data_IF_702861732234
#
_entry.id   IF_702861732234
#
_cell.length_a   1.000
_cell.length_b   1.000
_cell.length_c   1.000
_cell.angle_alpha   90.00
_cell.angle_beta   90.00
_cell.angle_gamma   90.00
#
_symmetry.space_group_name_H-M   'P 1'
#
loop_
_entity.id
_entity.type
_entity.pdbx_description
1 polymer ?
#
# COMPACT_ATOMS: atom_id res chain seq x y z
N UNK A 1 -3.35 -8.31 -4.25
CA UNK A 1 -3.74 -8.98 -3.28
C UNK A 1 -4.52 -8.16 -2.51
N UNK A 2 -5.52 -8.50 -1.20
CA UNK A 2 -6.34 -7.51 -0.72
C UNK A 2 -6.64 -8.22 0.46
N UNK A 3 -6.34 -7.44 1.92
CA UNK A 3 -6.32 -7.07 2.83
C UNK A 3 -7.84 -6.59 3.61
N UNK A 4 -8.13 -7.07 4.71
CA UNK A 4 -8.81 -5.82 5.63
C UNK A 4 -8.69 -6.23 7.02
N UNK A 5 -8.24 -5.87 7.88
CA UNK A 5 -8.14 -5.61 9.03
C UNK A 5 -8.81 -4.77 9.97
N UNK A 6 -9.65 -4.94 11.13
CA UNK A 6 -10.66 -4.24 11.77
C UNK A 6 -10.27 -4.14 13.11
N UNK A 7 -9.80 -2.82 14.09
CA UNK A 7 -9.54 -2.09 15.05
C UNK A 7 -10.41 -1.75 16.18
N UNK A 8 -9.60 -2.13 17.12
CA UNK A 8 -11.15 -1.08 17.95
C UNK A 8 -10.67 0.37 17.54
N UNK A 9 -12.29 0.71 18.16
CA UNK A 9 -12.42 2.64 17.61
C UNK A 9 -10.90 3.27 17.68
N UNK A 10 -10.88 3.91 16.57
CA UNK A 10 -9.69 4.88 16.60
C UNK A 10 -8.10 3.98 16.27
N UNK A 11 -8.35 3.01 16.54
CA UNK A 11 -6.58 2.43 16.55
C UNK A 11 -6.73 2.14 14.60
N UNK A 12 -7.41 2.20 14.16
CA UNK A 12 -6.93 2.08 12.38
C UNK A 12 -6.79 3.21 12.12
N UNK A 13 -6.95 4.79 12.74
CA UNK A 13 -6.41 5.83 12.77
C UNK A 13 -4.96 6.32 13.20
N UNK A 14 -4.87 5.43 14.58
CA UNK A 14 -3.34 5.69 15.04
C UNK A 14 -2.58 4.85 14.42
N UNK A 15 -2.94 3.61 13.86
CA UNK A 15 -1.70 2.78 12.83
C UNK A 15 -1.42 3.64 11.76
N UNK A 16 -2.04 4.21 11.02
CA UNK A 16 -2.42 4.84 9.79
C UNK A 16 -1.09 6.50 9.53
N UNK A 17 -1.69 7.00 11.06
CA UNK A 17 -0.62 7.45 11.75
C UNK A 17 1.04 7.43 11.46
N UNK A 18 1.38 6.21 12.64
CA UNK A 18 2.39 5.26 12.80
C UNK A 18 3.26 5.08 11.76
N UNK A 19 2.26 4.54 10.76
CA UNK A 19 3.15 3.98 9.24
C UNK A 19 3.31 4.82 8.23
N UNK A 20 2.75 6.62 8.12
CA UNK A 20 3.08 7.57 7.79
C UNK A 20 4.61 8.30 8.63
N UNK A 21 4.62 8.17 9.55
CA UNK A 21 5.77 8.85 10.56
C UNK A 21 7.45 7.77 10.06
N UNK A 22 6.90 6.34 10.06
CA UNK A 22 7.61 5.11 9.86
C UNK A 22 7.94 5.36 8.61
N UNK A 23 7.35 5.86 7.31
CA UNK A 23 7.71 5.84 5.95
C UNK A 23 8.50 7.15 5.82
N UNK A 24 8.58 8.06 6.38
CA UNK A 24 9.41 8.97 6.24
C UNK A 24 10.48 9.12 7.19
N UNK A 25 10.94 8.18 8.01
CA UNK A 25 11.76 7.80 9.00
C UNK A 25 12.97 6.76 8.33
N UNK A 26 12.18 5.68 7.74
CA UNK A 26 12.45 4.33 7.26
C UNK A 26 12.34 4.09 5.38
N UNK A 27 13.07 5.24 4.81
CA UNK A 27 12.98 4.89 3.06
C UNK A 27 13.53 3.38 3.01
N UNK A 28 14.55 2.97 3.34
CA UNK A 28 15.30 2.06 2.88
C UNK A 28 14.95 0.49 4.25
N UNK A 29 14.30 -0.48 4.02
CA UNK A 29 14.26 -1.47 4.97
C UNK A 29 14.38 -3.18 4.13
N UNK A 30 14.78 -3.25 4.93
CA UNK A 30 14.90 -5.18 4.12
C UNK A 30 15.29 -5.61 2.76
N UNK A 31 16.47 -4.46 2.51
CA UNK A 31 17.04 -4.60 1.19
C UNK A 31 15.63 -3.49 -0.33
N UNK A 32 14.68 -3.18 0.32
CA UNK A 32 13.71 -2.63 -0.31
C UNK A 32 14.10 -1.11 -0.21
N UNK A 33 13.78 -0.46 -0.87
CA UNK A 33 13.30 1.08 -0.59
C UNK A 33 12.18 1.20 -0.50
N UNK A 34 11.42 2.04 0.09
CA UNK A 34 9.87 2.79 0.55
C UNK A 34 9.74 3.73 0.38
N UNK A 35 8.83 4.04 -0.80
CA UNK A 35 8.48 5.71 -1.23
C UNK A 35 7.10 5.47 -0.84
N UNK A 36 6.68 6.64 -0.30
CA UNK A 36 5.53 7.29 -0.18
C UNK A 36 5.37 8.38 -1.17
N UNK A 37 4.02 7.55 -2.20
CA UNK A 37 3.95 8.47 -3.38
C UNK A 37 2.59 9.52 -3.17
N UNK A 38 1.99 9.72 -1.27
CA UNK A 38 0.95 10.60 -1.37
C UNK A 38 -0.08 9.34 -1.27
N UNK A 39 -1.42 9.92 -1.18
CA UNK A 39 -2.52 9.37 -0.63
C UNK A 39 -3.58 8.93 -1.73
N UNK A 40 -3.58 7.44 -1.60
CA UNK A 40 -4.59 6.58 -2.68
C UNK A 40 -5.74 7.59 -3.29
N UNK A 41 -6.57 8.18 -2.64
CA UNK A 41 -7.95 8.96 -2.71
C UNK A 41 -7.58 10.34 -2.25
N UNK A 42 -8.64 11.26 -2.66
CA UNK A 42 -8.43 12.13 -2.25
C UNK A 42 -8.59 13.31 -0.64
N UNK A 43 -8.83 11.85 0.17
CA UNK A 43 -8.61 12.18 1.85
C UNK A 43 -7.40 11.58 2.06
N UNK A 44 -6.97 11.84 3.41
CA UNK A 44 -5.73 11.94 4.73
C UNK A 44 -5.87 10.46 4.83
N UNK A 45 -7.01 9.88 4.91
CA UNK A 45 -7.25 8.53 5.02
C UNK A 45 -7.09 7.62 4.57
N UNK A 46 -5.43 7.42 3.60
CA UNK A 46 -5.20 6.64 2.33
C UNK A 46 -3.55 7.10 2.45
N UNK A 47 -2.52 6.10 2.23
CA UNK A 47 -1.47 6.07 1.46
C UNK A 47 -1.24 5.17 0.67
N UNK A 48 -0.40 5.87 -0.61
CA UNK A 48 0.31 5.12 -1.75
C UNK A 48 1.58 5.12 -1.60
N UNK A 49 1.72 3.55 -1.65
CA UNK A 49 3.47 3.21 -1.27
C UNK A 49 3.80 2.46 -2.58
N UNK A 50 5.05 3.20 -2.87
CA UNK A 50 5.96 2.30 -3.19
C UNK A 50 7.01 1.53 -3.31
N UNK A 51 7.17 0.05 -3.50
CA UNK A 51 8.57 -0.42 -2.65
C UNK A 51 9.18 -1.10 -4.22
N UNK A 52 10.30 -0.51 -4.02
CA UNK A 52 11.41 -1.16 -4.90
C UNK A 52 12.38 -1.75 -4.70
N UNK A 53 12.75 -3.16 -5.31
CA UNK A 53 13.60 -4.12 -5.03
C UNK A 53 14.30 -4.34 -6.01
N UNK A 54 15.73 -4.41 -6.31
CA UNK A 54 16.56 -4.98 -7.37
C UNK A 54 16.41 -6.45 -7.46
N UNK A 55 15.67 -6.96 -8.51
CA UNK A 55 15.31 -8.09 -9.20
C UNK A 55 16.58 -8.68 -9.72
N UNK A 56 16.78 -9.87 -9.95
CA UNK A 56 17.81 -10.57 -11.47
C UNK A 56 17.71 -11.74 -11.77
N UNK A 57 17.59 -12.17 -13.46
CA UNK A 57 17.52 -13.57 -13.70
C UNK A 57 18.90 -13.55 -14.32
N UNK A 58 19.59 -14.65 -14.30
CA UNK A 58 21.29 -14.47 -14.61
C UNK A 58 21.92 -13.28 -14.70
N UNK A 59 21.82 -13.04 -15.63
CA UNK A 59 22.98 -11.58 -15.26
C UNK A 59 22.68 -10.10 -15.29
N UNK A 60 21.22 -9.83 -15.44
CA UNK A 60 20.29 -8.89 -15.49
C UNK A 60 19.72 -8.59 -14.52
N UNK A 61 20.09 -7.20 -13.95
CA UNK A 61 19.72 -6.88 -12.76
C UNK A 61 18.34 -5.75 -13.16
N UNK A 62 16.95 -6.02 -12.87
CA UNK A 62 15.99 -4.93 -13.08
C UNK A 62 15.72 -4.40 -11.51
N UNK A 63 15.64 -3.05 -11.49
CA UNK A 63 14.59 -2.79 -10.62
C UNK A 63 12.79 -3.10 -10.97
N UNK A 64 12.16 -3.64 -10.10
CA UNK A 64 10.86 -4.42 -9.55
C UNK A 64 9.97 -3.46 -8.55
N UNK A 65 9.08 -2.86 -8.97
CA UNK A 65 8.21 -1.72 -8.15
C UNK A 65 6.93 -2.66 -7.77
N UNK A 66 6.42 -2.33 -6.86
CA UNK A 66 5.43 -3.21 -6.48
C UNK A 66 4.27 -1.87 -5.53
N UNK A 67 3.25 -1.83 -5.44
CA UNK A 67 2.70 -0.71 -5.22
C UNK A 67 1.67 -1.58 -3.99
N UNK A 68 1.28 -0.52 -3.06
CA UNK A 68 0.65 -0.58 -2.16
C UNK A 68 -0.28 0.06 -1.72
N UNK A 69 -1.43 -0.17 -1.42
CA UNK A 69 -2.48 1.09 -0.69
C UNK A 69 -2.70 0.43 0.73
N UNK A 70 -2.94 1.21 1.55
CA UNK A 70 -3.33 1.50 2.79
C UNK A 70 -4.47 2.06 3.15
N UNK A 71 -5.35 2.04 3.26
CA UNK A 71 -7.02 2.98 3.15
C UNK A 71 -7.51 2.71 4.69
N UNK A 72 -8.04 3.52 5.29
CA UNK A 72 -8.80 3.35 6.62
C UNK A 72 -10.37 3.77 5.77
N UNK A 73 -11.48 3.09 6.88
CA UNK A 73 -12.66 3.48 6.41
C UNK A 73 -13.52 2.89 7.83
N UNK A 74 -13.32 3.72 8.52
CA UNK A 74 -14.21 3.61 10.08
C UNK A 74 -12.67 3.62 10.70
N UNK A 75 -13.48 2.39 11.52
CA UNK A 75 -12.16 1.36 12.56
C UNK A 75 -11.61 -0.10 11.76
N UNK A 76 -11.58 0.26 10.17
CA UNK A 76 -11.26 -0.84 9.44
C UNK A 76 -9.83 -0.50 8.62
N UNK A 77 -8.60 -1.22 8.59
CA UNK A 77 -7.91 -0.61 7.58
C UNK A 77 -8.34 -1.45 5.92
N UNK A 78 -8.39 -1.23 5.20
CA UNK A 78 -7.67 -1.82 3.54
C UNK A 78 -6.59 -1.83 2.94
N UNK A 79 -6.03 -2.92 2.88
CA UNK A 79 -4.63 -2.91 2.38
C UNK A 79 -4.71 -4.03 0.79
N UNK A 80 -4.47 -3.13 -0.17
CA UNK A 80 -4.94 -2.91 -1.30
C UNK A 80 -2.88 -3.65 -1.67
N UNK A 81 -2.48 -4.40 -2.44
CA UNK A 81 -1.41 -4.69 -3.18
C UNK A 81 -0.93 -5.37 -4.48
N UNK A 82 -0.46 -4.41 -5.84
CA UNK A 82 -0.39 -5.06 -6.25
C UNK A 82 1.72 -5.53 -6.67
N UNK A 83 2.06 -6.84 -6.81
CA UNK A 83 2.97 -7.04 -6.50
C UNK A 83 4.05 -7.38 -7.45
N UNK A 84 3.37 -7.07 -8.69
CA UNK A 84 3.72 -7.65 -10.13
C UNK A 84 4.00 -9.53 -9.91
N UNK A 85 4.56 -9.64 -11.55
CA UNK A 85 4.86 -11.23 -11.43
C UNK A 85 6.04 -11.62 -11.90
N UNK A 86 6.53 -12.47 -11.47
CA UNK A 86 8.36 -13.23 -11.31
C UNK A 86 8.89 -11.52 -11.34
N UNK A 87 9.64 -10.93 -12.76
CA UNK A 87 10.65 -9.78 -13.22
C UNK A 87 9.84 -8.68 -13.30
N UNK A 88 8.50 -8.34 -13.52
CA UNK A 88 7.79 -7.20 -13.85
C UNK A 88 6.95 -6.61 -12.59
N UNK A 89 7.30 -5.41 -12.57
CA UNK A 89 6.82 -4.30 -11.81
C UNK A 89 4.90 -4.53 -11.50
N UNK A 90 4.18 -4.22 -10.25
CA UNK A 90 3.01 -4.43 -9.87
C UNK A 90 2.65 -2.83 -11.05
N UNK A 91 1.33 -2.75 -10.75
CA UNK A 91 0.70 -1.66 -11.69
C UNK A 91 0.22 -0.73 -10.64
N UNK A 92 0.77 0.52 -10.30
CA UNK A 92 -0.19 1.58 -9.69
C UNK A 92 -1.31 1.80 -9.99
N UNK A 93 -1.80 1.87 -11.13
CA UNK A 93 -3.46 2.16 -11.93
C UNK A 93 -3.98 0.80 -11.37
N UNK A 94 -3.80 -0.41 -11.15
CA UNK A 94 -4.73 -1.53 -10.59
C UNK A 94 -5.03 -1.43 -9.50
N UNK A 95 -4.08 -1.15 -8.50
CA UNK A 95 -3.99 -0.82 -7.06
C UNK A 95 -5.39 0.20 -6.67
N UNK A 96 -4.72 1.49 -7.59
CA UNK A 96 -6.00 2.52 -7.07
C UNK A 96 -7.37 2.37 -7.31
N UNK A 97 -7.59 0.92 -8.61
CA UNK A 97 -8.77 0.96 -8.87
C UNK A 97 -9.50 0.02 -8.35
N UNK A 98 -8.79 -0.68 -7.80
CA UNK A 98 -9.11 -2.22 -6.85
C UNK A 98 -9.37 -1.21 -4.99
N UNK A 99 -8.62 -0.86 -5.29
CA UNK A 99 -8.94 0.26 -3.59
C UNK A 99 -9.89 1.19 -3.31
N UNK A 100 -10.34 1.79 -4.97
CA UNK A 100 -11.66 1.95 -4.95
C UNK A 100 -12.90 1.37 -4.51
N UNK A 101 -12.86 0.47 -5.25
CA UNK A 101 -13.89 -0.52 -5.31
C UNK A 101 -13.93 -1.19 -4.03
N UNK A 102 -12.94 -2.01 -3.05
CA UNK A 102 -12.95 -2.08 -2.30
C UNK A 102 -13.22 -0.74 -1.14
N UNK A 103 -13.07 0.12 -1.14
CA UNK A 103 -13.52 1.49 0.19
C UNK A 103 -15.01 1.39 -0.06
N UNK A 104 -15.16 1.39 -1.19
CA UNK A 104 -16.86 1.55 -1.62
C UNK A 104 -17.50 0.37 -1.31
N UNK A 105 -17.24 -1.18 -1.44
CA UNK A 105 -17.47 -2.14 -0.92
C UNK A 105 -17.62 -1.80 1.05
N UNK A 106 -16.67 -1.79 1.78
CA UNK A 106 -16.66 -1.60 2.90
C UNK A 106 -17.46 -0.40 3.37
N UNK A 107 -17.62 0.78 2.81
CA UNK A 107 -18.45 1.78 3.35
C UNK A 107 -20.16 0.85 3.27
N UNK A 108 -20.49 0.05 2.38
CA UNK A 108 -21.80 -0.81 2.27
C UNK A 108 -22.08 -1.35 3.43
N UNK A 109 -20.78 -1.82 3.72
CA UNK A 109 -20.98 -3.43 4.87
C UNK A 109 -20.84 -2.55 6.20
N UNK A 110 -20.32 -1.53 6.66
CA UNK A 110 -20.50 -1.18 7.89
C UNK A 110 -21.29 0.08 8.18
#
# INVERSE_FOLDING_TARGET
>A
MVHVIRYRPGGAATYLTELRADLARCSSVAGKKWTLLGTASASNESLLIRTTEVGGYQDSSRSIDHYITVTRVGDVLLVVADMGWEMASGSEQTVRSLTTAAVNRARNMN
#
